data_IF_064678836259
#
_entry.id   IF_064678836259
#
_cell.length_a   1.000
_cell.length_b   1.000
_cell.length_c   1.000
_cell.angle_alpha   90.00
_cell.angle_beta   90.00
_cell.angle_gamma   90.00
#
_symmetry.space_group_name_H-M   'P 1'
#
loop_
_entity.id
_entity.type
_entity.pdbx_description
1 polymer ?
#
# COMPACT_ATOMS: atom_id res chain seq x y z
N UNK A 1 -24.82 -2.20 -10.80
CA UNK A 1 -24.15 -1.17 -9.76
C UNK A 1 -23.07 -1.58 -9.24
N UNK A 2 -22.05 -1.26 -9.67
CA UNK A 2 -20.71 -1.80 -8.31
C UNK A 2 -20.70 -1.25 -7.12
N UNK A 3 -21.06 -2.61 -5.94
CA UNK A 3 -20.41 -2.12 -4.74
C UNK A 3 -18.87 -1.36 -4.46
N UNK A 4 -19.16 -0.62 -3.58
CA UNK A 4 -17.50 0.05 -3.04
C UNK A 4 -17.28 -0.27 -1.50
N UNK A 5 -15.93 -0.47 -1.24
CA UNK A 5 -14.61 -1.18 -0.27
C UNK A 5 -14.50 -0.48 0.40
N UNK A 6 -14.31 -0.29 1.61
CA UNK A 6 -13.46 0.62 2.16
C UNK A 6 -12.81 -0.11 3.58
N UNK A 7 -11.43 0.75 3.94
CA UNK A 7 -10.98 0.24 4.79
C UNK A 7 -11.59 0.89 5.76
N UNK A 8 -11.05 0.45 7.03
CA UNK A 8 -11.24 1.06 8.34
C UNK A 8 -10.92 2.69 8.42
N UNK A 9 -11.74 3.50 9.17
CA UNK A 9 -11.57 5.01 8.63
C UNK A 9 -12.44 5.59 7.65
N UNK A 10 -12.69 4.87 6.59
CA UNK A 10 -13.54 4.82 5.42
C UNK A 10 -12.43 5.63 4.15
N UNK A 11 -11.38 5.63 4.37
CA UNK A 11 -10.27 4.98 2.61
C UNK A 11 -11.18 4.14 1.99
N UNK A 12 -11.27 4.76 0.92
CA UNK A 12 -12.58 3.93 -0.70
C UNK A 12 -11.09 2.46 -1.06
N UNK A 13 -11.37 1.57 -1.01
CA UNK A 13 -10.68 0.25 -1.63
C UNK A 13 -10.31 0.56 -3.02
N UNK A 14 -9.27 1.31 -3.61
CA UNK A 14 -9.17 1.66 -4.65
C UNK A 14 -8.78 0.25 -5.93
N UNK A 15 -8.81 -0.07 -7.07
CA UNK A 15 -7.60 -0.43 -8.42
C UNK A 15 -6.68 0.00 -8.50
N UNK A 16 -5.61 -0.56 -8.52
CA UNK A 16 -4.00 -0.02 -8.21
C UNK A 16 -3.60 -0.99 -10.06
N UNK A 17 -3.30 -0.16 -10.85
CA UNK A 17 -3.23 0.02 -12.52
C UNK A 17 -1.43 1.06 -12.70
N UNK A 18 -0.97 0.23 -13.14
CA UNK A 18 0.29 1.10 -13.81
C UNK A 18 -0.63 1.91 -14.74
N UNK A 19 -0.10 3.30 -14.72
CA UNK A 19 -0.57 4.15 -15.65
C UNK A 19 -0.13 4.53 -16.95
N UNK A 20 1.02 4.01 -16.85
CA UNK A 20 2.05 4.51 -18.49
C UNK A 20 1.62 2.74 -19.36
N UNK A 21 0.65 2.83 -20.40
CA UNK A 21 0.43 1.89 -21.25
C UNK A 21 1.44 1.79 -22.21
N UNK A 22 3.07 3.09 -22.50
CA UNK A 22 4.05 2.47 -23.69
C UNK A 22 4.37 1.08 -23.77
N UNK A 23 4.75 0.53 -24.98
CA UNK A 23 5.39 -0.99 -25.11
C UNK A 23 7.19 -0.91 -23.90
N UNK A 24 7.15 -1.82 -23.59
CA UNK A 24 7.62 -2.04 -22.48
C UNK A 24 8.75 -3.17 -22.91
N UNK A 25 9.99 -3.41 -21.88
CA UNK A 25 10.89 -4.38 -22.07
C UNK A 25 10.94 -5.78 -21.42
N UNK A 26 10.11 -5.95 -20.51
CA UNK A 26 9.90 -6.73 -19.85
C UNK A 26 8.16 -6.53 -19.10
N UNK A 27 8.27 -7.82 -18.75
CA UNK A 27 6.76 -7.71 -17.79
C UNK A 27 6.90 -8.45 -16.15
N UNK A 28 6.57 -8.02 -15.44
CA UNK A 28 6.66 -7.95 -13.82
C UNK A 28 5.00 -8.71 -13.31
N UNK A 29 4.51 -9.82 -12.78
CA UNK A 29 3.05 -10.22 -12.09
C UNK A 29 3.53 -10.12 -10.60
N UNK A 30 2.79 -9.38 -10.01
CA UNK A 30 2.22 -9.96 -8.43
C UNK A 30 1.04 -10.59 -8.67
N UNK A 31 0.91 -10.69 -6.88
CA UNK A 31 -0.74 -11.37 -7.24
C UNK A 31 -1.72 -10.22 -6.50
N UNK A 32 -1.72 -9.56 -5.19
CA UNK A 32 -2.63 -8.64 -4.68
C UNK A 32 -1.79 -7.29 -4.52
N UNK A 33 -2.20 -6.42 -5.01
CA UNK A 33 -1.88 -4.96 -4.49
C UNK A 33 -2.51 -4.79 -2.81
N UNK A 34 -0.72 -4.24 -2.74
CA UNK A 34 -0.66 -4.24 -1.10
C UNK A 34 -1.31 -2.60 -0.74
N UNK A 35 -1.35 -2.28 0.55
CA UNK A 35 -2.40 -1.66 1.80
C UNK A 35 -1.37 -0.60 1.93
N UNK A 36 -1.32 0.08 2.36
CA UNK A 36 -1.08 0.96 3.48
C UNK A 36 -1.59 0.85 4.89
N UNK A 37 -0.12 0.19 5.70
CA UNK A 37 -0.56 -0.26 6.75
C UNK A 37 -0.06 0.91 8.04
N UNK A 38 -0.79 1.18 9.43
CA UNK A 38 -0.83 1.99 10.19
C UNK A 38 -1.05 1.05 11.90
N UNK A 39 -0.19 2.08 12.41
CA UNK A 39 -0.38 1.73 13.90
C UNK A 39 -1.53 2.23 14.66
N UNK A 40 -2.26 1.24 15.22
CA UNK A 40 -3.59 1.46 16.17
C UNK A 40 -3.32 1.88 17.31
N UNK A 41 -3.77 2.97 18.24
CA UNK A 41 -3.70 2.84 19.14
C UNK A 41 -5.35 3.20 20.04
N UNK A 42 -5.94 2.64 20.93
CA UNK A 42 -6.90 3.20 21.44
C UNK A 42 -7.11 4.08 21.90
N UNK A 43 -8.28 5.07 22.51
CA UNK A 43 -7.56 6.40 23.66
C UNK A 43 -6.75 6.02 24.82
N UNK A 44 -7.00 4.80 25.36
CA UNK A 44 -6.78 4.52 26.49
C UNK A 44 -5.38 3.81 26.53
N UNK A 45 -4.62 3.65 25.31
CA UNK A 45 -3.54 2.97 24.81
C UNK A 45 -3.66 1.52 25.38
N UNK A 46 -4.40 1.06 25.14
CA UNK A 46 -4.80 -0.34 25.85
C UNK A 46 -4.68 -2.01 25.03
N UNK A 47 -5.19 -1.07 23.72
CA UNK A 47 -5.35 -1.82 22.74
C UNK A 47 -4.38 -1.62 21.48
N UNK A 48 -3.44 -2.48 21.01
CA UNK A 48 -2.41 -2.03 19.66
C UNK A 48 -2.93 -2.82 18.95
N UNK A 49 -3.08 -2.35 17.71
CA UNK A 49 -2.74 -3.33 16.07
C UNK A 49 -1.83 -2.53 15.23
N UNK A 50 -0.66 -3.44 15.14
CA UNK A 50 0.74 -2.97 14.74
C UNK A 50 0.67 -3.19 13.61
N UNK A 51 -0.18 -3.73 12.74
CA UNK A 51 -0.27 -3.10 11.25
C UNK A 51 -1.72 -3.05 10.38
N UNK A 52 -2.35 -2.36 10.26
CA UNK A 52 -3.75 -1.98 10.40
C UNK A 52 -3.97 -1.57 8.49
N UNK A 53 -4.53 -2.02 7.92
CA UNK A 53 -4.41 -1.64 6.62
C UNK A 53 -5.87 -0.46 6.42
N UNK A 54 -5.39 0.51 6.10
CA UNK A 54 -6.08 1.64 6.35
C UNK A 54 -6.14 2.62 4.94
N UNK A 55 -5.52 2.21 4.08
CA UNK A 55 -5.76 2.57 2.73
C UNK A 55 -5.25 1.57 1.19
N UNK A 56 -5.64 1.73 0.11
CA UNK A 56 -4.90 1.78 -0.79
C UNK A 56 -3.64 1.82 -1.18
N UNK A 57 -2.70 1.01 -1.49
CA UNK A 57 -1.59 1.32 -1.75
C UNK A 57 -1.32 2.88 -3.06
N UNK A 58 -0.70 3.73 -3.39
CA UNK A 58 -1.02 5.30 -4.01
C UNK A 58 -0.42 4.45 -5.73
N UNK A 59 0.74 3.65 -5.39
CA UNK A 59 0.94 2.95 -7.30
C UNK A 59 1.37 1.81 -7.09
N UNK A 60 1.61 1.44 -8.14
CA UNK A 60 1.64 -0.26 -8.47
C UNK A 60 3.35 -0.45 -7.34
N UNK A 61 3.19 -1.68 -7.30
CA UNK A 61 4.80 -1.67 -6.12
C UNK A 61 5.33 -0.65 -5.23
N UNK A 62 4.34 -0.42 -5.01
CA UNK A 62 4.93 0.97 -4.23
C UNK A 62 5.67 0.68 -3.03
N UNK A 63 6.52 1.61 -3.13
CA UNK A 63 8.10 1.19 -2.16
C UNK A 63 7.79 1.82 -0.48
N UNK A 64 6.59 2.19 -0.80
CA UNK A 64 6.34 2.80 0.97
C UNK A 64 6.63 4.04 1.31
N UNK A 65 6.84 5.00 0.10
CA UNK A 65 7.38 6.34 0.39
C UNK A 65 5.51 7.15 0.58
N UNK A 66 6.10 8.10 1.50
CA UNK A 66 4.83 9.14 2.05
C UNK A 66 3.91 8.61 2.87
N UNK A 67 3.96 7.03 3.25
CA UNK A 67 3.43 6.34 3.85
C UNK A 67 2.74 7.51 5.63
N UNK A 68 3.94 7.96 6.08
CA UNK A 68 3.88 8.85 7.30
C UNK A 68 2.34 10.46 6.21
N UNK A 69 2.66 10.78 5.20
CA UNK A 69 1.66 11.60 4.52
C UNK A 69 0.20 10.96 4.34
N UNK A 70 0.39 10.13 3.80
CA UNK A 70 -0.97 9.20 3.89
C UNK A 70 -1.87 8.87 5.27
N UNK A 71 -1.46 8.40 6.21
CA UNK A 71 -1.56 8.01 7.14
C UNK A 71 -2.33 8.98 8.41
N UNK A 72 -1.50 10.38 8.23
CA UNK A 72 -1.62 12.00 8.97
C UNK A 72 -2.86 12.39 8.15
N UNK A 73 -3.19 11.91 6.55
CA UNK A 73 -4.18 12.63 6.13
C UNK A 73 -5.36 11.80 6.52
N UNK A 74 -5.87 10.83 7.29
CA UNK A 74 -6.74 10.29 7.17
C UNK A 74 -7.71 10.14 8.68
N UNK A 75 -8.70 10.62 8.87
CA UNK A 75 -9.57 11.46 10.09
C UNK A 75 -9.87 10.20 10.72
N UNK A 76 -9.46 10.23 11.60
CA UNK A 76 -9.66 9.31 13.03
C UNK A 76 -10.29 10.46 14.32
N UNK A 77 -11.60 10.22 14.53
CA UNK A 77 -12.30 10.52 15.80
C UNK A 77 -11.25 10.42 17.19
N UNK A 78 -10.45 11.31 17.63
CA UNK A 78 -9.29 11.08 19.42
C UNK A 78 -10.48 10.30 19.99
N UNK A 79 -12.14 10.48 19.82
CA UNK A 79 -12.48 9.95 21.31
C UNK A 79 -12.63 8.33 20.84
N UNK A 80 -11.77 7.21 20.00
CA UNK A 80 -11.60 6.40 19.68
C UNK A 80 -10.34 5.94 19.80
N UNK A 81 -9.58 6.65 19.52
CA UNK A 81 -7.86 6.38 19.43
C UNK A 81 -7.17 6.93 18.18
N UNK A 82 -6.13 6.56 17.77
CA UNK A 82 -5.12 7.37 16.66
C UNK A 82 -4.39 6.38 16.44
N UNK A 83 -4.25 6.76 15.13
CA UNK A 83 -3.38 6.52 13.61
C UNK A 83 -2.05 6.94 13.64
N UNK A 84 -0.84 5.66 13.76
CA UNK A 84 0.64 6.69 13.57
C UNK A 84 1.25 5.21 13.01
N UNK A 85 2.33 5.96 12.03
CA UNK A 85 2.93 4.99 11.36
C UNK A 85 3.72 3.83 12.23
N UNK A 86 4.12 3.02 11.61
CA UNK A 86 4.36 1.54 12.09
C UNK A 86 5.61 1.79 12.37
N UNK A 87 6.09 1.68 13.50
CA UNK A 87 7.89 1.08 13.92
C UNK A 87 8.38 0.12 13.01
N UNK A 88 7.86 -0.66 12.34
CA UNK A 88 8.67 -1.58 11.37
C UNK A 88 8.32 -0.62 10.24
N UNK A 89 9.08 -0.70 9.51
CA UNK A 89 9.26 -0.22 8.06
C UNK A 89 9.00 -0.92 6.98
N UNK A 90 9.26 -2.02 6.99
CA UNK A 90 8.76 -3.03 6.45
C UNK A 90 7.71 -3.31 5.94
N UNK A 91 6.61 -2.89 6.71
CA UNK A 91 5.45 -3.10 6.82
C UNK A 91 5.03 -2.62 5.56
N UNK A 92 4.94 -1.29 5.03
CA UNK A 92 4.65 -0.81 3.77
C UNK A 92 6.11 -0.45 3.03
N UNK A 93 5.03 -1.25 1.59
CA UNK A 93 6.05 -0.75 0.25
C UNK A 93 7.15 -2.41 0.47
N UNK A 94 7.38 -3.45 0.98
CA UNK A 94 7.95 -4.37 0.80
C UNK A 94 8.39 -4.98 -0.49
N UNK A 95 7.40 -4.87 -1.13
CA UNK A 95 7.27 -5.61 -2.19
C UNK A 95 7.97 -4.76 -3.40
N UNK A 96 7.40 -3.31 -3.30
CA UNK A 96 8.13 -2.03 -3.98
C UNK A 96 9.73 -2.16 -4.02
N UNK A 97 9.95 -2.69 -2.45
CA UNK A 97 11.29 -2.27 -2.66
C UNK A 97 11.90 -3.38 -2.94
N UNK A 98 11.47 -4.94 -3.02
CA UNK A 98 11.95 -5.89 -3.64
C UNK A 98 12.25 -5.85 -4.73
N UNK A 99 10.92 -5.65 -5.49
CA UNK A 99 11.32 -5.08 -6.79
C UNK A 99 12.70 -4.17 -7.70
N UNK A 100 12.93 -2.89 -6.73
CA UNK A 100 13.94 -2.42 -7.33
C UNK A 100 15.06 -3.24 -6.96
N UNK A 101 15.60 -3.45 -6.09
CA UNK A 101 16.23 -4.15 -5.07
C UNK A 101 17.19 -5.35 -5.77
N UNK A 102 15.75 -6.37 -5.94
CA UNK A 102 16.37 -7.50 -6.53
C UNK A 102 15.79 -7.81 -7.94
N UNK A 103 15.16 -7.29 -8.76
CA UNK A 103 15.19 -7.67 -10.13
C UNK A 103 15.49 -6.09 -10.82
N UNK A 104 15.23 -5.18 -10.50
CA UNK A 104 15.22 -3.86 -11.69
C UNK A 104 16.99 -3.36 -11.96
N UNK A 105 17.57 -3.40 -10.15
CA UNK A 105 18.74 -2.93 -9.76
C UNK A 105 19.79 -3.85 -10.85
N UNK A 106 19.32 -5.29 -10.75
CA UNK A 106 20.81 -6.28 -10.63
C UNK A 106 20.56 -6.66 -12.72
N UNK A 107 19.13 -6.39 -13.18
CA UNK A 107 19.00 -6.71 -14.59
C UNK A 107 19.54 -4.96 -15.65
N UNK A 108 19.49 -3.55 -14.85
CA UNK A 108 19.81 -2.92 -15.24
C UNK A 108 18.68 -1.90 -15.73
N UNK A 109 17.54 -2.22 -14.88
CA UNK A 109 16.07 -1.80 -15.82
C UNK A 109 15.57 -0.82 -14.80
N UNK A 110 14.83 0.18 -15.18
CA UNK A 110 13.87 1.29 -14.31
C UNK A 110 12.54 0.55 -14.11
N UNK A 111 11.67 1.19 -13.42
CA UNK A 111 10.53 0.78 -13.56
C UNK A 111 9.51 1.10 -15.03
N UNK A 112 9.91 2.49 -15.39
CA UNK A 112 9.57 2.72 -17.18
C UNK A 112 9.97 1.18 -18.17
N UNK A 113 10.88 0.58 -17.93
CA UNK A 113 11.12 -0.32 -18.66
C UNK A 113 10.40 -1.21 -18.31
N UNK A 114 9.47 -1.80 -17.38
CA UNK A 114 8.37 -2.69 -17.46
C UNK A 114 7.16 -2.57 -17.02
N UNK A 115 6.45 -3.55 -17.22
CA UNK A 115 5.01 -3.32 -17.44
C UNK A 115 4.91 -4.13 -15.99
N UNK A 116 4.13 -3.30 -14.84
CA UNK A 116 3.83 -4.02 -14.39
C UNK A 116 2.26 -4.20 -13.82
N UNK A 117 1.83 -5.11 -12.64
CA UNK A 117 0.49 -6.01 -12.90
C UNK A 117 0.28 -7.09 -11.90
N UNK A 118 -0.99 -6.64 -11.28
CA UNK A 118 -0.95 -7.72 -9.96
C UNK A 118 -2.23 -8.72 -10.69
N UNK A 119 -2.60 -10.33 -10.46
CA UNK A 119 -3.28 -10.95 -10.92
C UNK A 119 -4.90 -10.23 -10.32
N UNK A 120 -5.01 -9.68 -9.31
CA UNK A 120 -5.66 -8.45 -7.98
C UNK A 120 -5.17 -7.75 -7.84
N UNK A 121 -5.92 -6.66 -8.59
CA UNK A 121 -5.32 -4.84 -8.25
C UNK A 121 -5.84 -4.41 -7.21
N UNK A 122 -6.90 -5.20 -6.08
CA UNK A 122 -6.63 -4.81 -4.96
C UNK A 122 -6.63 -4.94 -4.00
N UNK A 123 -5.82 -4.05 -3.08
CA UNK A 123 -5.63 -4.27 -1.66
C UNK A 123 -6.53 -5.72 -0.98
N UNK A 124 -6.18 -6.43 -0.02
CA UNK A 124 -7.12 -7.54 1.03
C UNK A 124 -7.30 -6.41 2.22
N UNK A 125 -8.44 -5.71 2.42
CA UNK A 125 -9.02 -5.35 3.82
C UNK A 125 -8.86 -5.94 4.71
N UNK A 126 -9.07 -7.03 5.07
CA UNK A 126 -8.62 -7.92 6.36
C UNK A 126 -7.58 -8.42 6.95
N UNK A 127 -6.14 -8.08 5.88
CA UNK A 127 -5.22 -8.01 6.22
C UNK A 127 -4.17 -7.24 7.98
#
# INVERSE_FOLDING_TARGET
MSEKYYFPFGQELKKVEQKDRSPKKAFVLGVYASAVHAQWVDRYGKQKVSALAVASEPEIFWRGDNAETIINGIRVPKEIGSLTVPNDSRLNGPSGKALDEKFLKPLGLTRDDVWLCDLLPYSRVNE
#
